data_IF_135623069156
#
_entry.id   IF_135623069156
#
_cell.length_a   1.000
_cell.length_b   1.000
_cell.length_c   1.000
_cell.angle_alpha   90.00
_cell.angle_beta   90.00
_cell.angle_gamma   90.00
#
_symmetry.space_group_name_H-M   'P 1'
#
loop_
_entity.id
_entity.type
_entity.pdbx_description
1 polymer ?
#
# COMPACT_ATOMS: atom_id res chain seq x y z
N UNK A 1 -26.35 0.59 -26.43
CA UNK A 1 -26.29 -0.19 -24.82
C UNK A 1 -24.48 0.42 -24.55
N UNK A 2 -23.89 0.84 -23.75
CA UNK A 2 -22.28 0.97 -23.71
C UNK A 2 -21.67 -0.14 -23.59
N UNK A 3 -20.73 -0.49 -24.33
CA UNK A 3 -20.04 -1.64 -24.59
C UNK A 3 -19.12 -2.18 -22.55
N UNK A 4 -19.41 -3.26 -22.11
CA UNK A 4 -18.36 -3.40 -21.14
C UNK A 4 -16.86 -3.02 -21.32
N UNK A 5 -16.46 -2.13 -20.23
CA UNK A 5 -14.96 -2.05 -20.56
C UNK A 5 -14.39 -3.24 -20.20
N UNK A 6 -13.51 -3.72 -21.50
CA UNK A 6 -12.43 -4.21 -21.69
C UNK A 6 -10.60 -4.13 -20.22
N UNK A 7 -10.32 -5.13 -19.94
CA UNK A 7 -9.09 -4.20 -19.23
C UNK A 7 -8.13 -3.52 -20.28
N UNK A 8 -8.21 -4.19 -21.57
CA UNK A 8 -7.45 -3.00 -22.53
C UNK A 8 -7.62 -1.62 -22.95
N UNK A 9 -8.87 -1.12 -22.59
CA UNK A 9 -9.48 -0.39 -23.03
C UNK A 9 -9.28 1.06 -22.06
N UNK A 10 -8.83 0.35 -20.26
CA UNK A 10 -8.65 1.43 -19.06
C UNK A 10 -6.96 1.65 -18.99
N UNK A 11 -7.09 2.61 -18.44
CA UNK A 11 -5.56 3.27 -17.53
C UNK A 11 -5.29 2.62 -16.27
N UNK A 12 -4.55 2.51 -16.46
CA UNK A 12 -3.89 2.23 -14.71
C UNK A 12 -4.34 3.45 -13.61
N UNK A 13 -4.41 3.31 -12.64
CA UNK A 13 -4.22 4.39 -11.68
C UNK A 13 -2.66 4.69 -11.01
N UNK A 14 -2.74 5.92 -11.13
CA UNK A 14 -1.63 6.06 -10.39
C UNK A 14 -1.34 6.54 -8.79
N UNK A 15 -0.65 5.31 -8.06
CA UNK A 15 -0.48 5.17 -6.75
C UNK A 15 1.05 5.32 -6.66
N UNK A 16 1.02 5.27 -4.80
CA UNK A 16 2.28 4.84 -4.23
C UNK A 16 1.65 3.77 -3.06
N UNK A 17 3.21 3.42 -2.75
CA UNK A 17 3.46 2.13 -2.00
C UNK A 17 4.39 2.42 -0.91
N UNK A 18 3.94 2.23 0.57
CA UNK A 18 4.62 2.80 1.70
C UNK A 18 5.40 1.31 1.91
N UNK A 19 6.70 1.58 2.42
CA UNK A 19 6.77 -0.12 3.17
C UNK A 19 8.00 1.18 4.16
N UNK A 20 7.66 0.90 5.87
CA UNK A 20 7.83 1.51 6.97
C UNK A 20 8.83 0.20 7.77
N UNK A 21 9.97 0.86 7.71
CA UNK A 21 10.69 -0.63 8.88
C UNK A 21 11.04 0.06 10.24
N UNK A 22 10.75 -0.85 10.95
CA UNK A 22 11.09 -0.44 12.46
C UNK A 22 12.87 -0.60 12.47
N UNK A 23 13.44 -0.67 13.66
CA UNK A 23 14.70 -0.77 14.18
C UNK A 23 14.75 -2.14 14.05
N UNK A 24 14.38 -3.07 14.11
CA UNK A 24 14.51 -4.53 13.76
C UNK A 24 14.38 -5.04 12.43
N UNK A 25 13.84 -4.04 11.77
CA UNK A 25 14.03 -4.37 10.16
C UNK A 25 12.35 -4.90 9.40
N UNK A 26 11.47 -5.12 10.46
CA UNK A 26 9.93 -5.65 10.27
C UNK A 26 9.68 -4.12 9.18
N UNK A 27 8.56 -4.67 8.66
CA UNK A 27 7.36 -3.50 8.00
C UNK A 27 5.98 -3.31 8.67
N UNK A 28 5.64 -2.77 8.39
CA UNK A 28 3.94 -1.78 8.63
C UNK A 28 2.79 -2.56 8.18
N UNK A 29 2.09 -3.64 8.65
CA UNK A 29 1.10 -3.61 7.52
C UNK A 29 0.03 -3.65 8.56
N UNK A 30 -1.03 -2.84 7.82
CA UNK A 30 -2.52 -2.77 8.25
C UNK A 30 -3.69 -3.71 7.64
N UNK A 31 -4.95 -4.19 9.04
CA UNK A 31 -5.79 -5.04 8.48
C UNK A 31 -6.73 -4.20 8.13
N UNK A 32 -7.05 -4.40 6.44
CA UNK A 32 -7.98 -3.80 5.54
C UNK A 32 -9.50 -3.81 6.89
N UNK A 33 -10.12 -2.78 7.00
CA UNK A 33 -11.56 -2.66 7.36
C UNK A 33 -12.79 -3.20 6.43
N UNK A 34 -13.54 -4.44 6.54
CA UNK A 34 -14.79 -5.04 5.87
C UNK A 34 -15.65 -3.46 4.90
N UNK A 35 -15.56 -3.75 3.72
CA UNK A 35 -16.17 -2.51 3.09
C UNK A 35 -17.08 -3.20 2.09
N UNK A 36 -18.11 -2.21 1.45
CA UNK A 36 -19.20 -2.82 0.36
C UNK A 36 -18.15 -2.02 -0.74
N UNK A 37 -17.01 -1.82 -1.02
CA UNK A 37 -15.91 -1.94 -2.22
C UNK A 37 -15.77 -3.09 -2.42
N UNK A 38 -16.05 -3.57 -4.38
CA UNK A 38 -15.81 -4.66 -4.38
C UNK A 38 -14.36 -4.66 -4.84
N UNK A 39 -13.60 -4.22 -4.82
CA UNK A 39 -12.23 -4.69 -4.55
C UNK A 39 -11.70 -5.00 -2.89
N UNK A 40 -11.90 -4.47 -2.34
CA UNK A 40 -12.19 -4.74 -0.69
C UNK A 40 -12.68 -5.96 0.12
N UNK A 41 -14.06 -6.18 -0.79
CA UNK A 41 -14.91 -7.12 -0.28
C UNK A 41 -13.73 -8.52 -0.78
N UNK A 42 -13.55 -8.27 -2.08
CA UNK A 42 -12.60 -9.35 -2.53
C UNK A 42 -11.19 -9.71 -1.74
N UNK A 43 -10.62 -8.53 -1.23
CA UNK A 43 -9.41 -8.57 -0.39
C UNK A 43 -9.60 -9.31 1.56
N UNK A 44 -11.00 -9.46 1.76
CA UNK A 44 -11.51 -9.94 3.48
C UNK A 44 -10.76 -11.27 3.18
N UNK A 45 -10.90 -12.33 2.77
CA UNK A 45 -9.98 -13.34 2.96
C UNK A 45 -8.33 -13.36 3.40
N UNK A 46 -7.93 -12.25 2.77
CA UNK A 46 -6.64 -11.75 2.65
C UNK A 46 -6.31 -10.23 2.87
N UNK A 47 -6.35 -10.04 4.45
CA UNK A 47 -7.15 -8.20 4.46
C UNK A 47 -5.19 -7.65 4.95
N UNK A 48 -4.55 -8.07 5.04
CA UNK A 48 -3.35 -7.19 5.56
C UNK A 48 -3.14 -6.58 4.08
N UNK A 49 -1.93 -5.53 4.02
CA UNK A 49 -1.83 -4.74 3.12
C UNK A 49 -0.74 -3.84 3.68
N UNK A 50 0.82 -3.18 2.93
CA UNK A 50 1.62 -2.01 3.24
C UNK A 50 0.44 -0.87 3.01
N UNK A 51 0.84 -0.03 3.82
CA UNK A 51 0.00 1.51 3.38
C UNK A 51 -0.17 1.64 2.14
N UNK A 52 -0.82 2.23 1.07
CA UNK A 52 -0.93 3.17 -0.46
C UNK A 52 -2.04 3.73 -0.26
N UNK A 53 -1.84 4.14 -1.47
CA UNK A 53 -3.09 5.48 -1.88
C UNK A 53 -2.51 5.68 -3.69
N UNK A 54 -3.47 6.85 -3.76
CA UNK A 54 -3.49 7.50 -5.04
C UNK A 54 -2.58 8.60 -5.35
N UNK A 55 -2.02 9.21 -6.27
CA UNK A 55 -1.44 10.22 -6.57
C UNK A 55 -2.05 11.14 -6.75
N UNK A 56 -2.51 12.48 -6.32
CA UNK A 56 -3.24 13.53 -6.62
C UNK A 56 -2.62 13.97 -7.88
N UNK A 57 -4.23 14.61 -9.01
CA UNK A 57 -2.93 15.70 -10.05
C UNK A 57 -2.03 16.00 -9.92
N UNK A 58 -1.04 16.34 -10.39
CA UNK A 58 0.34 17.32 -10.44
C UNK A 58 0.95 16.87 -9.03
N UNK A 59 0.56 16.00 -8.39
CA UNK A 59 1.13 15.48 -6.95
C UNK A 59 2.77 14.77 -7.31
N UNK A 60 3.90 15.36 -6.57
CA UNK A 60 4.91 14.83 -6.35
C UNK A 60 4.79 13.07 -5.75
N UNK A 61 5.37 12.43 -6.07
CA UNK A 61 4.97 10.79 -5.50
C UNK A 61 5.52 10.53 -4.22
N UNK A 62 6.80 10.96 -3.81
CA UNK A 62 7.27 11.22 -2.85
C UNK A 62 6.37 12.02 -1.42
N UNK A 63 5.33 12.98 -2.17
CA UNK A 63 4.69 13.83 -1.36
C UNK A 63 3.38 12.73 -0.96
N UNK A 64 3.05 12.09 -2.16
CA UNK A 64 2.15 11.59 -1.56
C UNK A 64 1.83 10.26 -1.26
N UNK A 65 3.27 9.70 -1.28
CA UNK A 65 3.64 8.94 0.14
C UNK A 65 3.73 9.29 0.89
N UNK A 66 3.88 10.56 1.75
CA UNK A 66 3.67 10.85 2.81
C UNK A 66 2.71 11.42 3.89
N UNK A 67 2.10 11.92 2.71
CA UNK A 67 0.28 12.26 2.80
C UNK A 67 -0.46 11.05 2.74
N UNK A 68 -0.69 9.87 2.13
CA UNK A 68 -0.98 8.63 2.50
C UNK A 68 -0.64 7.98 3.88
N UNK A 69 0.55 8.10 3.89
CA UNK A 69 1.29 7.02 5.30
C UNK A 69 0.68 7.87 6.18
N UNK A 70 0.29 9.38 6.60
CA UNK A 70 -0.07 9.85 7.32
C UNK A 70 -1.36 9.82 7.92
N UNK A 71 -2.30 9.62 6.65
CA UNK A 71 -3.46 9.69 6.56
C UNK A 71 -3.83 8.30 7.09
N UNK A 72 -3.12 7.21 6.54
CA UNK A 72 -3.83 5.90 7.26
C UNK A 72 -3.49 5.52 8.39
N UNK A 73 -2.34 6.41 8.58
CA UNK A 73 -1.56 5.63 9.92
C UNK A 73 -0.99 6.60 10.99
N UNK A 74 -1.35 7.89 11.05
CA UNK A 74 -0.81 9.04 12.10
C UNK A 74 0.83 9.15 11.87
N UNK A 75 1.11 8.25 11.05
CA UNK A 75 3.08 8.16 11.30
C UNK A 75 3.61 9.87 10.25
N UNK A 76 4.23 10.65 11.14
CA UNK A 76 5.13 11.46 10.22
C UNK A 76 6.57 11.31 10.24
N UNK A 77 7.13 9.63 11.76
CA UNK A 77 8.56 10.06 11.84
C UNK A 77 9.12 9.41 11.27
N UNK A 78 9.68 9.86 10.09
CA UNK A 78 10.19 8.78 8.82
C UNK A 78 11.05 9.30 8.37
N UNK A 79 12.02 8.73 7.98
CA UNK A 79 13.39 9.23 6.64
C UNK A 79 13.56 8.44 5.89
N UNK A 80 13.40 8.66 4.47
CA UNK A 80 13.59 7.89 3.06
C UNK A 80 14.99 7.24 2.98
N UNK A 81 14.52 5.68 3.02
CA UNK A 81 15.86 4.69 2.66
C UNK A 81 15.84 4.90 1.16
N UNK A 82 14.84 4.83 0.74
CA UNK A 82 14.93 3.90 -0.64
C UNK A 82 13.75 4.16 -1.59
N UNK A 83 13.85 4.49 -2.87
CA UNK A 83 12.57 4.30 -3.82
C UNK A 83 12.90 3.34 -4.88
N UNK A 84 11.67 2.47 -5.39
CA UNK A 84 11.63 1.39 -6.00
C UNK A 84 12.54 2.23 -7.19
N UNK A 85 13.19 1.59 -8.02
CA UNK A 85 13.41 2.05 -9.76
C UNK A 85 12.49 1.75 -10.40
N UNK A 86 11.25 1.25 -10.70
CA UNK A 86 10.27 1.60 -11.85
C UNK A 86 9.09 1.38 -11.23
N UNK A 87 8.05 1.51 -12.01
CA UNK A 87 6.83 1.31 -11.54
C UNK A 87 6.29 -0.09 -11.12
N UNK A 88 4.91 -0.54 -10.48
CA UNK A 88 5.14 -1.59 -10.07
C UNK A 88 3.35 -2.02 -10.32
N UNK A 89 2.99 -2.72 -11.10
CA UNK A 89 1.84 -2.66 -12.02
C UNK A 89 1.28 -4.06 -10.94
N UNK A 90 -0.51 -3.95 -11.08
CA UNK A 90 -1.14 -5.13 -10.66
C UNK A 90 -2.72 -4.25 -11.88
N UNK A 91 -2.84 -5.61 -12.33
CA UNK A 91 -4.27 -5.94 -13.07
C UNK A 91 -4.99 -6.52 -11.93
N UNK A 92 -6.70 -5.19 -12.05
CA UNK A 92 -7.53 -6.28 -11.05
C UNK A 92 -7.99 -7.37 -12.10
N UNK A 93 -8.88 -8.57 -11.21
CA UNK A 93 -9.21 -9.85 -12.02
C UNK A 93 -10.18 -9.28 -12.77
N UNK A 94 -10.75 -9.94 -13.79
CA UNK A 94 -11.72 -9.64 -15.03
C UNK A 94 -12.63 -9.74 -14.39
N UNK A 95 -13.30 -9.94 -13.67
CA UNK A 95 -14.69 -10.31 -12.66
C UNK A 95 -14.87 -8.48 -12.14
N UNK A 96 -13.90 -8.25 -12.19
CA UNK A 96 -13.42 -6.79 -10.93
C UNK A 96 -12.98 -5.39 -12.32
N UNK A 97 -13.48 -5.64 -13.17
CA UNK A 97 -12.76 -4.85 -14.52
C UNK A 97 -13.99 -4.11 -14.47
N UNK A 98 -14.25 -2.78 -14.28
CA UNK A 98 -15.43 -2.26 -14.74
C UNK A 98 -16.71 -1.50 -13.17
N UNK A 99 -15.79 -2.74 -12.60
CA UNK A 99 -16.56 -2.72 -10.91
C UNK A 99 -16.10 -2.13 -9.67
N UNK A 100 -14.88 -2.04 -9.40
CA UNK A 100 -13.77 -2.13 -8.53
C UNK A 100 -13.42 -0.58 -9.10
N UNK A 101 -12.66 -0.02 -8.59
CA UNK A 101 -12.04 1.62 -8.76
C UNK A 101 -12.96 2.42 -9.50
N UNK A 102 -13.71 2.27 -9.38
CA UNK A 102 -15.18 3.17 -9.64
C UNK A 102 -15.62 2.72 -11.17
N UNK A 103 -15.21 2.15 -11.63
CA UNK A 103 -14.90 1.21 -13.01
C UNK A 103 -14.12 2.01 -13.78
N UNK A 104 -12.89 2.75 -13.62
CA UNK A 104 -11.98 3.68 -14.55
C UNK A 104 -10.95 3.36 -14.30
N UNK A 105 -10.21 2.08 -14.06
CA UNK A 105 -9.20 1.52 -14.06
C UNK A 105 -9.08 0.07 -14.55
N UNK A 106 -7.83 -0.16 -15.38
CA UNK A 106 -7.90 -1.91 -15.50
C UNK A 106 -7.14 -2.60 -13.95
N UNK A 107 -6.39 -1.63 -13.33
CA UNK A 107 -5.51 -1.78 -12.22
C UNK A 107 -4.81 -0.65 -11.71
N UNK A 108 -3.96 -0.32 -11.12
CA UNK A 108 -2.97 0.27 -10.50
C UNK A 108 -1.25 0.19 -10.97
N UNK A 109 -0.55 1.28 -11.07
CA UNK A 109 0.48 1.16 -11.54
C UNK A 109 1.11 2.05 -10.21
N UNK A 110 2.11 1.59 -9.40
CA UNK A 110 2.64 1.93 -7.96
C UNK A 110 3.97 2.54 -8.14
N UNK A 111 4.59 4.22 -7.35
CA UNK A 111 5.84 4.07 -7.17
C UNK A 111 6.05 3.71 -5.43
N UNK A 112 6.94 3.07 -5.15
CA UNK A 112 7.11 2.11 -3.96
C UNK A 112 8.34 3.19 -3.06
N UNK A 113 8.21 3.49 -1.70
CA UNK A 113 9.27 4.41 -1.14
C UNK A 113 8.98 3.29 -0.10
N UNK A 114 10.05 2.96 0.66
CA UNK A 114 10.92 2.37 1.75
C UNK A 114 11.18 3.53 2.94
N UNK A 115 10.89 3.86 3.73
CA UNK A 115 11.47 4.61 5.18
C UNK A 115 11.50 3.76 6.05
N UNK A 116 12.12 4.38 7.03
CA UNK A 116 12.94 3.98 8.42
C UNK A 116 11.66 5.16 9.41
N UNK A 117 11.33 4.13 10.28
CA UNK A 117 11.06 4.38 11.40
C UNK A 117 11.20 5.20 12.67
N UNK A 118 11.30 6.36 12.87
CA UNK A 118 12.29 7.10 13.83
C UNK A 118 11.57 7.43 14.89
N UNK A 119 10.46 6.70 15.37
CA UNK A 119 9.45 7.34 16.13
C UNK A 119 9.28 6.35 17.02
N UNK A 120 8.27 6.14 17.60
CA UNK A 120 7.32 5.20 18.47
C UNK A 120 6.10 4.53 18.39
N UNK A 121 6.30 3.27 18.72
CA UNK A 121 4.48 2.52 18.51
C UNK A 121 3.73 3.72 18.50
N UNK A 122 3.62 4.51 19.50
CA UNK A 122 2.33 4.98 20.30
C UNK A 122 1.73 6.37 19.48
N UNK A 123 2.90 6.65 18.32
CA UNK A 123 2.54 7.12 17.23
C UNK A 123 1.72 6.77 16.31
N UNK A 124 1.77 5.65 16.10
CA UNK A 124 1.09 4.62 15.54
C UNK A 124 -0.75 4.54 15.51
N UNK A 125 -1.60 5.40 14.79
CA UNK A 125 -3.02 5.33 14.92
C UNK A 125 -4.08 5.15 13.95
N UNK A 126 -3.93 3.96 13.59
CA UNK A 126 -4.90 3.91 12.87
C UNK A 126 -6.81 3.86 12.76
N UNK A 127 -7.06 3.96 13.88
CA UNK A 127 -8.46 4.17 14.37
C UNK A 127 -8.78 6.20 13.57
N UNK A 128 -7.99 6.56 14.24
CA UNK A 128 -8.24 8.42 14.12
C UNK A 128 -6.87 9.30 13.32
N UNK A 129 -6.58 8.54 12.79
CA UNK A 129 -5.15 8.98 11.81
C UNK A 129 -5.44 10.33 11.54
N UNK A 130 -4.69 11.26 11.88
CA UNK A 130 -4.43 12.42 11.64
C UNK A 130 -5.66 13.18 12.40
N UNK A 131 -5.85 13.14 13.72
CA UNK A 131 -6.51 13.26 15.10
C UNK A 131 -8.06 12.78 14.60
N UNK A 132 -8.73 12.00 13.23
CA UNK A 132 -9.61 12.11 13.25
C UNK A 132 -10.19 12.44 12.00
N UNK A 133 -9.13 13.53 11.26
CA UNK A 133 -9.58 14.00 10.02
C UNK A 133 -9.72 12.93 8.76
N UNK A 134 -9.63 11.83 8.75
CA UNK A 134 -9.84 10.58 7.93
C UNK A 134 -10.08 9.78 8.19
N UNK A 135 -10.74 9.32 6.95
CA UNK A 135 -11.78 7.52 7.11
C UNK A 135 -10.88 6.77 7.46
N UNK A 136 -10.86 6.19 8.58
CA UNK A 136 -10.14 4.75 8.75
C UNK A 136 -9.87 4.00 7.77
N UNK A 137 -8.94 3.24 7.26
CA UNK A 137 -9.03 2.07 6.55
C UNK A 137 -8.71 1.06 6.83
N UNK A 138 -7.69 0.77 7.93
CA UNK A 138 -7.28 -0.08 8.90
C UNK A 138 -7.99 -0.47 9.91
N UNK A 139 -8.43 -1.89 10.55
CA UNK A 139 -8.89 -2.38 11.68
C UNK A 139 -7.79 -2.06 12.85
N UNK A 140 -6.79 -2.65 12.24
CA UNK A 140 -5.52 -3.10 13.20
C UNK A 140 -4.20 -3.07 12.55
N UNK A 141 -3.29 -2.72 12.80
CA UNK A 141 -2.27 -2.41 12.67
C UNK A 141 -0.67 -3.86 13.35
N UNK A 142 0.41 -3.91 12.42
CA UNK A 142 1.31 -4.94 13.14
C UNK A 142 2.90 -4.96 12.41
N UNK A 143 3.97 -5.30 13.10
CA UNK A 143 5.11 -5.07 12.52
C UNK A 143 5.18 -6.98 11.63
N UNK A 144 5.62 -6.91 10.36
CA UNK A 144 5.49 -7.86 10.20
C UNK A 144 7.32 -8.30 9.38
N UNK A 145 7.66 -9.58 9.20
CA UNK A 145 8.96 -9.94 8.18
C UNK A 145 8.43 -9.43 6.92
N UNK A 146 9.12 -8.33 6.17
CA UNK A 146 9.29 -8.55 4.66
C UNK A 146 8.70 -9.74 3.83
N UNK A 147 9.58 -10.71 3.40
CA UNK A 147 9.64 -11.68 3.49
C UNK A 147 8.25 -12.48 3.41
N UNK A 148 7.20 -12.31 4.67
CA UNK A 148 6.10 -12.87 4.76
C UNK A 148 5.20 -12.36 4.35
N UNK A 149 5.11 -11.06 3.63
CA UNK A 149 4.41 -10.05 3.66
C UNK A 149 3.34 -10.67 1.96
N UNK A 150 4.70 -10.97 1.40
CA UNK A 150 3.41 -11.42 0.00
C UNK A 150 2.33 -12.56 0.29
N UNK A 151 2.75 -13.43 1.22
CA UNK A 151 1.95 -14.81 1.64
C UNK A 151 0.41 -13.94 2.39
N UNK A 152 0.44 -12.83 2.53
CA UNK A 152 -0.86 -12.13 3.48
C UNK A 152 -1.43 -11.45 2.88
N UNK A 153 -1.16 -11.04 1.81
CA UNK A 153 -2.56 -10.30 0.72
C UNK A 153 -3.03 -11.01 -0.39
N UNK A 154 -3.96 -10.32 -0.77
CA UNK A 154 -4.90 -10.59 -2.12
C UNK A 154 -4.01 -11.55 -2.93
N UNK A 155 -4.28 -12.63 -3.77
CA UNK A 155 -3.62 -12.90 -4.55
C UNK A 155 -2.95 -12.62 -6.09
N UNK A 156 -4.68 -11.82 -6.70
CA UNK A 156 -3.75 -11.09 -7.14
C UNK A 156 -2.78 -9.55 -7.34
N UNK A 157 -2.72 -9.48 -5.93
CA UNK A 157 -1.85 -8.28 -5.69
C UNK A 157 -0.44 -9.05 -5.49
N UNK A 158 -0.31 -10.21 -5.81
CA UNK A 158 0.89 -10.94 -4.71
C UNK A 158 1.94 -10.78 -5.50
N UNK A 159 2.11 -10.71 -7.19
CA UNK A 159 3.10 -10.75 -7.80
C UNK A 159 4.06 -9.00 -7.46
N UNK A 160 2.77 -7.78 -7.63
CA UNK A 160 3.39 -7.00 -7.48
C UNK A 160 4.22 -6.50 -5.46
N UNK A 161 3.90 -7.42 -4.93
CA UNK A 161 4.14 -7.41 -3.47
C UNK A 161 5.75 -8.27 -3.88
N UNK A 162 5.84 -9.33 -4.63
CA UNK A 162 6.94 -10.06 -4.52
C UNK A 162 8.13 -8.98 -5.57
N UNK A 163 7.58 -8.12 -6.29
CA UNK A 163 8.22 -7.16 -6.64
C UNK A 163 9.20 -6.08 -5.26
N UNK A 164 8.22 -5.56 -4.44
CA UNK A 164 8.69 -4.96 -3.10
C UNK A 164 9.50 -5.65 -2.71
N UNK A 165 9.28 -6.91 -2.81
CA UNK A 165 10.25 -7.44 -1.83
C UNK A 165 11.81 -7.74 -2.24
N UNK A 166 11.82 -7.72 -3.86
CA UNK A 166 13.18 -7.95 -4.56
C UNK A 166 13.81 -6.45 -4.64
N UNK A 167 13.17 -5.29 -4.14
CA UNK A 167 13.97 -3.77 -4.78
C UNK A 167 13.86 -3.84 -3.03
N UNK A 168 13.64 -3.86 -1.96
CA UNK A 168 13.99 -3.47 -0.99
C UNK A 168 13.98 -5.19 -0.11
N UNK A 169 14.42 -6.38 -0.42
CA UNK A 169 14.38 -7.07 0.44
C UNK A 169 15.85 -7.04 1.30
N UNK A 170 17.17 -6.52 0.91
CA UNK A 170 18.12 -6.06 1.72
C UNK A 170 18.26 -5.22 2.33
N UNK A 171 17.05 -4.15 2.85
CA UNK A 171 17.26 -3.13 3.46
C UNK A 171 17.34 -3.44 4.98
N UNK A 172 16.13 -4.46 5.43
CA UNK A 172 16.24 -5.12 7.00
C UNK A 172 17.78 -5.56 7.55
N UNK A 173 18.67 -6.02 6.50
CA UNK A 173 20.07 -5.96 7.04
C UNK A 173 20.30 -5.18 7.66
N UNK A 174 20.66 -4.23 7.19
CA UNK A 174 20.81 -2.56 7.54
C UNK A 174 20.29 -2.23 9.43
N UNK A 175 19.61 -2.92 9.13
CA UNK A 175 19.30 -2.80 10.72
C UNK A 175 19.59 -3.64 11.57
N UNK A 176 20.24 -4.84 11.76
CA UNK A 176 20.70 -6.07 12.18
C UNK A 176 22.38 -6.18 12.62
N UNK A 177 22.83 -4.59 11.71
CA UNK A 177 25.07 -4.60 12.18
C UNK A 177 25.07 -3.49 12.57
N UNK A 178 24.27 -2.57 13.23
CA UNK A 178 24.58 -1.28 14.21
C UNK A 178 24.95 -1.71 15.37
#
# INVERSE_FOLDING_TARGET
MAAVPTRESLPYRDCVGIVVFNQEGDVLIGKRKASGDPEKSAQQGAPWQMPQGGIDKGEDPLRAALRELHEETNITTVSLLAEAPEWIYYDLPDDMVGVALKGKYRGQRQRWFAFAFTGKDGEIDVDTPGGGKHKAEFDAWRWEKLTRVPALIVPFKKAAYDKVVDAFGDIPQRFTHS
#
